data_IF_465139495056
#
_entry.id   IF_465139495056
#
_cell.length_a   1.000
_cell.length_b   1.000
_cell.length_c   1.000
_cell.angle_alpha   90.00
_cell.angle_beta   90.00
_cell.angle_gamma   90.00
#
_symmetry.space_group_name_H-M   'P 1'
#
loop_
_entity.id
_entity.type
_entity.pdbx_description
1 polymer ?
#
# COMPACT_ATOMS: atom_id res chain seq x y z
N UNK A 1 7.54 -22.48 1.85
CA UNK A 1 6.99 -21.98 0.88
C UNK A 1 5.48 -21.64 1.72
N UNK A 2 4.81 -20.37 2.09
CA UNK A 2 3.33 -20.64 2.92
C UNK A 2 2.46 -21.77 2.16
N UNK A 3 2.09 -22.80 3.15
CA UNK A 3 0.78 -23.22 1.92
C UNK A 3 -0.38 -23.03 3.03
N UNK A 4 -1.86 -23.28 2.63
CA UNK A 4 -3.14 -23.24 3.35
C UNK A 4 -3.85 -23.81 2.38
N UNK A 5 -4.54 -24.25 3.10
CA UNK A 5 -6.29 -24.98 2.63
C UNK A 5 -7.52 -23.87 2.56
N UNK A 6 -7.87 -24.08 1.41
CA UNK A 6 -9.09 -22.72 0.99
C UNK A 6 -10.45 -23.40 0.86
N UNK A 7 -11.97 -23.15 1.23
CA UNK A 7 -12.51 -24.03 0.64
C UNK A 7 -13.56 -22.39 0.50
N UNK A 8 -14.23 -22.22 -0.24
CA UNK A 8 -15.07 -21.87 -1.18
C UNK A 8 -16.56 -21.97 -0.99
N UNK A 9 -17.40 -20.96 -0.66
CA UNK A 9 -19.03 -20.96 -0.77
C UNK A 9 -19.57 -19.85 -0.86
N UNK A 10 -20.89 -20.28 -1.83
CA UNK A 10 -22.11 -19.05 -1.60
C UNK A 10 -23.16 -19.61 -0.94
N UNK A 11 -23.32 -18.45 -0.40
CA UNK A 11 -24.66 -18.69 0.57
C UNK A 11 -25.80 -17.35 0.66
N UNK A 12 -27.48 -17.83 0.25
CA UNK A 12 -27.66 -16.98 -0.09
C UNK A 12 -28.72 -16.75 1.28
N UNK A 13 -27.96 -15.46 1.67
CA UNK A 13 -28.83 -15.22 3.26
C UNK A 13 -28.38 -13.79 3.24
N UNK A 14 -28.69 -13.28 4.27
CA UNK A 14 -28.58 -11.81 4.32
C UNK A 14 -26.89 -11.46 5.58
N UNK A 15 -25.84 -10.92 5.26
CA UNK A 15 -25.08 -10.50 5.84
C UNK A 15 -24.45 -10.54 6.89
N UNK A 16 -25.86 -9.83 8.07
CA UNK A 16 -25.61 -9.88 8.85
C UNK A 16 -25.74 -11.44 9.68
N UNK A 17 -26.80 -12.10 9.37
CA UNK A 17 -27.01 -13.58 9.77
C UNK A 17 -25.39 -14.44 9.92
N UNK A 18 -24.81 -14.04 8.66
CA UNK A 18 -23.03 -14.80 8.47
C UNK A 18 -22.43 -14.25 9.72
N UNK A 19 -22.48 -12.90 9.44
CA UNK A 19 -21.82 -12.08 10.78
C UNK A 19 -21.72 -12.71 12.28
N UNK A 20 -23.22 -12.46 12.48
CA UNK A 20 -23.65 -13.14 13.77
C UNK A 20 -23.24 -14.60 13.97
N UNK A 21 -23.44 -15.33 13.17
CA UNK A 21 -22.74 -16.85 13.32
C UNK A 21 -21.26 -16.93 13.27
N UNK A 22 -20.47 -16.20 12.73
CA UNK A 22 -19.22 -16.49 13.33
C UNK A 22 -18.24 -15.46 14.22
N UNK A 23 -19.17 -14.43 14.88
CA UNK A 23 -18.66 -13.26 15.63
C UNK A 23 -17.91 -14.66 17.19
N UNK A 24 -18.71 -15.53 17.53
CA UNK A 24 -18.75 -16.63 18.95
C UNK A 24 -17.27 -16.90 18.54
N UNK A 25 -16.49 -16.98 17.25
CA UNK A 25 -15.27 -17.92 17.28
C UNK A 25 -14.26 -17.00 16.78
N UNK A 26 -14.78 -15.51 16.46
CA UNK A 26 -13.65 -14.29 16.49
C UNK A 26 -12.67 -14.10 17.14
N UNK A 27 -11.46 -14.04 16.94
CA UNK A 27 -10.44 -13.65 17.74
C UNK A 27 -10.34 -12.06 17.68
N UNK A 28 -10.89 -11.29 17.28
CA UNK A 28 -11.63 -9.61 17.42
C UNK A 28 -12.58 -9.67 16.35
N UNK A 29 -12.50 -7.84 16.34
CA UNK A 29 -13.36 -7.34 15.39
C UNK A 29 -12.93 -7.00 13.98
N UNK A 30 -14.48 -7.80 12.87
CA UNK A 30 -14.13 -7.58 11.76
C UNK A 30 -13.31 -6.39 10.93
N UNK A 31 -12.47 -6.53 9.94
CA UNK A 31 -11.74 -5.95 9.37
C UNK A 31 -12.89 -5.60 8.00
N UNK A 32 -12.94 -4.41 7.65
CA UNK A 32 -14.03 -3.80 6.38
C UNK A 32 -12.60 -3.43 5.36
N UNK A 33 -12.75 -3.62 4.42
CA UNK A 33 -12.15 -2.86 2.72
C UNK A 33 -12.34 -3.60 1.61
N UNK A 34 -11.75 -2.64 0.34
CA UNK A 34 -12.44 -2.92 -0.93
C UNK A 34 -11.41 -3.46 -1.42
N UNK A 35 -11.44 -4.23 -2.33
CA UNK A 35 -10.46 -5.50 -3.16
C UNK A 35 -10.61 -5.01 -4.56
N UNK A 36 -9.58 -5.06 -5.60
CA UNK A 36 -9.85 -5.31 -6.88
C UNK A 36 -8.85 -6.16 -7.18
N UNK A 37 -9.24 -7.22 -8.09
CA UNK A 37 -8.01 -8.56 -8.07
C UNK A 37 -8.47 -7.90 -9.96
N UNK A 38 -7.03 -7.67 -10.67
CA UNK A 38 -7.25 -8.11 -12.10
C UNK A 38 -6.77 -9.33 -12.73
N UNK A 39 -7.31 -9.91 -13.62
CA UNK A 39 -6.69 -11.36 -13.47
C UNK A 39 -6.26 -11.39 -15.25
N UNK A 40 -4.76 -11.66 -15.24
CA UNK A 40 -4.30 -11.74 -16.71
C UNK A 40 -4.26 -13.16 -17.56
N UNK A 41 -3.76 -12.98 -18.39
CA UNK A 41 -3.73 -14.27 -19.48
C UNK A 41 -2.36 -14.98 -19.01
N UNK A 42 -2.00 -16.06 -18.94
CA UNK A 42 -0.82 -16.42 -18.69
C UNK A 42 -1.03 -17.12 -19.23
N UNK A 43 0.23 -17.77 -20.82
CA UNK A 43 0.47 -18.43 -21.68
C UNK A 43 1.37 -19.50 -21.40
N UNK A 44 2.08 -19.44 -20.51
CA UNK A 44 3.39 -20.52 -19.91
C UNK A 44 2.70 -21.11 -18.52
N UNK A 45 1.48 -21.21 -18.34
CA UNK A 45 0.48 -21.83 -17.72
C UNK A 45 0.56 -21.42 -15.60
N UNK A 46 -0.51 -21.73 -15.21
CA UNK A 46 -1.16 -20.72 -14.34
C UNK A 46 -1.94 -19.39 -14.00
N UNK A 47 -1.85 -19.30 -13.21
CA UNK A 47 -3.16 -17.75 -12.75
C UNK A 47 -1.83 -16.65 -12.36
N UNK A 48 -2.06 -15.44 -12.70
CA UNK A 48 -1.23 -14.45 -12.37
C UNK A 48 -2.71 -13.61 -12.18
N UNK A 49 -2.45 -12.76 -10.69
CA UNK A 49 -3.40 -11.45 -10.74
C UNK A 49 -2.69 -10.84 -10.22
N UNK A 50 -2.78 -8.85 -10.41
CA UNK A 50 -2.66 -8.07 -9.89
C UNK A 50 -4.10 -7.70 -8.74
N UNK A 51 -3.64 -7.28 -7.32
CA UNK A 51 -4.34 -7.17 -6.21
C UNK A 51 -4.37 -5.58 -5.93
N UNK A 52 -5.48 -4.66 -5.73
CA UNK A 52 -5.16 -3.73 -5.08
C UNK A 52 -6.17 -3.62 -4.07
N UNK A 53 -5.76 -3.59 -3.05
CA UNK A 53 -6.74 -3.51 -1.57
C UNK A 53 -6.32 -1.86 -0.99
N UNK A 54 -7.36 -1.91 -0.35
CA UNK A 54 -7.54 -0.30 0.40
C UNK A 54 -6.61 -0.41 1.52
N UNK A 55 -5.86 0.91 1.05
CA UNK A 55 -5.23 1.16 2.11
C UNK A 55 -3.44 0.36 1.84
N UNK A 56 -3.63 -0.67 1.28
CA UNK A 56 -2.17 -1.12 1.05
C UNK A 56 -1.12 -1.39 -0.26
N UNK A 57 -0.02 -2.23 -0.43
CA UNK A 57 0.45 -1.64 -1.50
C UNK A 57 -0.27 -2.60 -2.37
N UNK A 58 0.31 -2.78 -3.71
CA UNK A 58 -0.47 -3.54 -4.81
C UNK A 58 0.29 -4.91 -4.90
N UNK A 59 -0.11 -6.09 -5.24
CA UNK A 59 0.55 -7.66 -4.86
C UNK A 59 0.46 -8.17 -6.43
N UNK A 60 1.58 -8.30 -6.65
CA UNK A 60 1.55 -9.62 -7.97
C UNK A 60 1.71 -11.13 -7.35
N UNK A 61 0.24 -11.41 -7.83
CA UNK A 61 -0.28 -12.28 -6.88
C UNK A 61 0.07 -13.93 -8.31
N UNK A 62 1.23 -14.68 -8.37
CA UNK A 62 1.38 -16.05 -8.86
C UNK A 62 0.90 -17.43 -7.87
N UNK A 63 -0.01 -18.44 -8.95
CA UNK A 63 -0.46 -19.42 -8.17
C UNK A 63 -0.99 -20.44 -9.41
N UNK A 64 -0.24 -21.60 -8.93
CA UNK A 64 -0.72 -23.02 -9.96
C UNK A 64 -2.74 -23.49 -9.06
N UNK A 65 -3.33 -23.80 -10.10
CA UNK A 65 -4.59 -24.63 -9.75
C UNK A 65 -4.83 -25.36 -10.13
N UNK A 66 -4.76 -27.13 -10.03
CA UNK A 66 -4.90 -28.03 -10.87
C UNK A 66 -6.75 -27.58 -11.41
N UNK A 67 -6.72 -27.36 -12.34
CA UNK A 67 -8.65 -26.96 -12.89
C UNK A 67 -9.39 -28.19 -13.08
N UNK A 68 -8.67 -29.61 -12.47
CA UNK A 68 -9.27 -30.69 -12.72
C UNK A 68 -10.44 -30.76 -11.71
N UNK A 69 -11.49 -30.74 -12.51
CA UNK A 69 -12.96 -30.78 -11.48
C UNK A 69 -13.27 -32.07 -10.69
N UNK A 70 -12.45 -33.14 -10.33
CA UNK A 70 -12.80 -34.26 -9.85
C UNK A 70 -11.51 -33.96 -8.16
N UNK A 71 -10.94 -33.01 -8.41
CA UNK A 71 -10.52 -33.18 -6.98
C UNK A 71 -11.02 -32.36 -5.86
N UNK A 72 -11.13 -33.18 -4.52
CA UNK A 72 -12.30 -32.57 -3.19
C UNK A 72 -11.94 -31.82 -2.47
N UNK A 73 -12.83 -31.11 -2.39
CA UNK A 73 -12.71 -29.67 -1.27
C UNK A 73 -12.22 -30.40 0.04
N UNK A 74 -11.36 -29.60 0.32
CA UNK A 74 -10.75 -28.57 0.63
C UNK A 74 -9.34 -28.52 -0.25
N UNK A 75 -8.73 -26.95 -0.94
CA UNK A 75 -8.18 -26.97 -2.02
C UNK A 75 -6.48 -26.61 -1.42
N UNK A 76 -5.66 -27.39 -1.81
CA UNK A 76 -4.27 -27.31 -1.70
C UNK A 76 -4.00 -26.05 -2.70
N UNK A 77 -3.01 -24.85 -2.28
CA UNK A 77 -2.45 -23.85 -3.40
C UNK A 77 -1.32 -23.50 -2.66
N UNK A 78 -0.13 -23.55 -3.89
CA UNK A 78 1.49 -22.99 -3.89
C UNK A 78 0.93 -21.62 -4.17
N UNK A 79 1.54 -20.44 -3.79
CA UNK A 79 1.30 -19.25 -4.27
C UNK A 79 2.61 -18.41 -4.09
N UNK A 80 3.30 -17.48 -4.83
CA UNK A 80 3.65 -16.77 -5.11
C UNK A 80 3.67 -14.91 -4.72
N UNK A 81 3.97 -14.05 -3.77
CA UNK A 81 3.38 -12.60 -3.30
C UNK A 81 4.72 -12.31 -3.95
N UNK A 82 4.53 -11.39 -4.53
CA UNK A 82 5.44 -10.23 -4.61
C UNK A 82 4.71 -8.61 -4.58
N UNK A 83 5.06 -7.98 -4.06
CA UNK A 83 4.89 -6.57 -3.40
C UNK A 83 5.14 -5.59 -4.49
N UNK A 84 4.56 -5.24 -5.08
CA UNK A 84 4.75 -4.17 -6.04
C UNK A 84 4.79 -2.70 -4.81
N UNK A 85 5.67 -2.28 -4.45
CA UNK A 85 5.77 -1.26 -3.76
C UNK A 85 5.82 -0.10 -4.30
N UNK A 86 4.81 0.84 -3.83
CA UNK A 86 4.78 1.77 -4.79
C UNK A 86 5.65 3.07 -3.65
N UNK A 87 6.79 3.06 -3.56
CA UNK A 87 7.96 4.13 -3.24
C UNK A 87 7.25 5.78 -3.26
N UNK A 88 6.38 6.15 -2.86
CA UNK A 88 5.68 7.72 -2.97
C UNK A 88 6.71 9.01 -2.08
N UNK A 89 8.20 8.08 -1.69
CA UNK A 89 8.78 9.49 -1.19
C UNK A 89 9.98 8.79 -1.50
N UNK A 90 11.03 10.09 -1.94
CA UNK A 90 12.51 10.15 -2.24
C UNK A 90 13.21 9.85 -0.91
N UNK A 91 12.35 9.40 0.26
CA UNK A 91 12.74 9.25 1.77
C UNK A 91 12.59 7.02 1.77
N UNK A 92 11.97 6.43 1.36
CA UNK A 92 11.63 5.45 1.13
C UNK A 92 12.52 4.92 -0.24
N UNK A 93 12.81 5.88 -1.13
CA UNK A 93 14.00 5.40 -2.06
C UNK A 93 15.22 5.55 -1.79
N UNK A 94 15.50 5.99 -0.67
CA UNK A 94 16.89 6.56 -0.69
C UNK A 94 17.71 7.35 -1.60
N UNK A 95 17.09 7.62 -2.18
CA UNK A 95 17.75 8.32 -3.57
C UNK A 95 16.93 9.78 -4.26
N UNK A 96 17.95 10.59 -4.79
CA UNK A 96 17.34 12.23 -5.11
C UNK A 96 17.55 11.82 -6.45
N UNK A 97 16.64 12.36 -7.23
CA UNK A 97 17.04 12.97 -8.83
C UNK A 97 16.73 14.29 -8.88
N UNK A 98 16.96 15.23 -9.16
CA UNK A 98 16.51 16.46 -9.67
C UNK A 98 15.36 16.48 -10.17
N UNK A 99 15.10 15.51 -11.89
CA UNK A 99 14.82 15.51 -12.69
C UNK A 99 13.65 14.71 -11.75
N UNK A 100 13.36 13.15 -11.38
CA UNK A 100 12.69 12.52 -11.05
C UNK A 100 11.41 13.43 -9.98
N UNK A 101 11.97 14.29 -9.17
CA UNK A 101 11.76 15.15 -8.08
C UNK A 101 10.95 16.37 -8.64
N UNK A 102 11.33 16.37 -10.07
CA UNK A 102 10.26 17.86 -10.85
C UNK A 102 9.01 17.45 -11.41
N UNK A 103 9.14 16.05 -11.44
CA UNK A 103 7.81 15.43 -11.82
C UNK A 103 6.59 14.99 -10.46
N UNK A 104 5.79 15.15 -11.19
CA UNK A 104 4.46 15.07 -9.90
C UNK A 104 4.58 13.04 -9.41
N UNK A 105 4.78 12.43 -10.86
CA UNK A 105 5.19 11.28 -10.69
C UNK A 105 6.54 10.83 -10.92
N UNK A 106 7.47 11.37 -11.43
CA UNK A 106 8.79 10.75 -11.20
C UNK A 106 9.25 9.89 -12.43
N UNK A 107 8.80 10.66 -13.50
CA UNK A 107 8.81 9.71 -14.83
C UNK A 107 9.46 10.67 -16.22
N UNK A 108 9.81 12.06 -15.31
CA UNK A 108 10.26 12.64 -16.48
C UNK A 108 11.40 12.60 -17.11
N UNK A 109 11.78 12.28 -18.07
CA UNK A 109 13.71 12.07 -18.75
C UNK A 109 14.34 12.93 -19.12
N UNK A 110 13.60 14.45 -19.25
CA UNK A 110 14.30 15.65 -19.50
C UNK A 110 14.00 17.05 -18.20
N UNK A 111 14.85 17.40 -18.56
CA UNK A 111 14.68 18.89 -17.21
C UNK A 111 13.97 19.90 -18.12
N UNK A 112 12.60 20.06 -17.53
CA UNK A 112 12.33 21.30 -18.31
C UNK A 112 11.92 22.24 -17.27
N UNK A 113 12.77 22.43 -16.53
CA UNK A 113 12.76 23.60 -15.99
C UNK A 113 14.76 24.11 -15.60
N UNK A 114 15.11 25.07 -15.64
CA UNK A 114 16.70 25.78 -14.69
C UNK A 114 16.48 25.32 -13.96
N UNK A 115 16.44 24.98 -13.12
CA UNK A 115 16.51 24.69 -11.82
C UNK A 115 17.02 23.59 -11.37
N UNK A 116 16.78 22.59 -12.27
CA UNK A 116 16.92 21.46 -12.45
C UNK A 116 18.16 20.92 -12.97
N UNK A 117 18.20 21.70 -14.28
CA UNK A 117 19.61 22.14 -15.07
C UNK A 117 20.82 22.57 -14.22
N UNK A 118 19.95 23.32 -13.18
CA UNK A 118 21.40 24.23 -12.15
C UNK A 118 21.84 22.78 -10.85
N UNK A 119 20.76 21.92 -10.55
CA UNK A 119 20.63 20.78 -9.86
C UNK A 119 21.99 20.08 -10.30
N UNK A 120 21.50 19.61 -11.41
CA UNK A 120 22.45 18.51 -11.98
C UNK A 120 23.83 19.17 -11.99
N UNK A 121 24.33 20.67 -12.20
CA UNK A 121 25.80 21.21 -12.59
C UNK A 121 26.14 21.60 -11.28
N UNK A 122 25.27 21.64 -10.47
CA UNK A 122 25.64 21.84 -9.07
C UNK A 122 26.50 21.11 -8.17
N UNK A 123 27.98 21.12 -7.86
CA UNK A 123 28.58 20.10 -6.82
C UNK A 123 28.08 20.89 -5.37
N UNK A 124 26.92 20.17 -4.75
CA UNK A 124 26.89 20.07 -3.45
C UNK A 124 27.20 18.94 -2.50
N UNK A 125 28.09 19.90 -1.34
CA UNK A 125 28.81 19.31 -0.48
C UNK A 125 28.39 19.18 0.66
N UNK A 126 27.83 17.45 1.08
CA UNK A 126 26.85 17.92 2.22
C UNK A 126 27.47 18.27 3.42
N UNK A 127 26.96 18.69 4.53
CA UNK A 127 27.19 19.21 5.75
C UNK A 127 28.31 17.56 6.68
N UNK A 128 29.09 17.53 7.85
CA UNK A 128 29.77 16.91 8.01
C UNK A 128 29.00 15.57 8.85
N UNK A 129 27.93 17.15 9.83
CA UNK A 129 27.58 16.29 10.74
C UNK A 129 25.91 17.36 10.65
N UNK A 130 24.94 15.96 10.20
CA UNK A 130 23.59 16.86 9.87
C UNK A 130 22.71 16.13 11.00
N UNK A 131 22.01 16.71 11.49
CA UNK A 131 20.77 16.98 12.08
C UNK A 131 19.96 15.79 11.98
N UNK A 132 19.10 14.96 12.87
CA UNK A 132 18.07 13.59 12.40
C UNK A 132 16.93 14.52 11.38
N UNK A 133 16.50 15.65 12.18
CA UNK A 133 15.30 16.13 12.12
C UNK A 133 15.05 17.41 11.39
N UNK A 134 14.12 17.98 9.77
CA UNK A 134 14.47 19.03 9.78
C UNK A 134 13.05 19.67 10.03
N UNK A 135 12.48 20.47 10.71
CA UNK A 135 11.70 21.85 11.08
C UNK A 135 11.66 22.55 9.75
N UNK A 136 10.47 22.91 9.33
CA UNK A 136 9.86 23.89 8.34
C UNK A 136 8.80 24.77 8.70
N UNK A 137 8.36 25.29 8.22
CA UNK A 137 7.04 26.30 8.68
C UNK A 137 7.08 27.06 9.66
N UNK A 138 8.09 27.26 10.79
CA UNK A 138 8.25 28.42 11.91
C UNK A 138 8.05 29.40 11.50
N UNK A 139 7.07 30.01 12.17
CA UNK A 139 6.93 31.58 11.85
C UNK A 139 7.60 32.52 12.45
N UNK A 140 7.88 33.26 11.49
CA UNK A 140 9.03 34.47 11.84
C UNK A 140 9.27 34.91 13.62
N UNK A 141 7.89 34.77 14.80
CA UNK A 141 7.50 35.21 15.98
C UNK A 141 8.50 33.99 17.13
N UNK A 142 8.45 33.12 16.23
CA UNK A 142 9.34 31.86 17.22
C UNK A 142 10.88 31.93 17.09
N UNK A 143 11.25 31.65 18.46
CA UNK A 143 12.63 31.35 18.70
C UNK A 143 13.33 30.26 19.08
N UNK A 144 14.27 29.97 19.23
CA UNK A 144 14.65 28.88 19.55
C UNK A 144 14.40 28.33 20.92
N UNK A 145 14.21 28.71 21.96
CA UNK A 145 13.60 28.79 23.25
C UNK A 145 12.14 28.27 23.48
N UNK A 146 10.87 28.54 21.91
CA UNK A 146 9.90 28.22 22.16
C UNK A 146 10.08 26.85 21.61
N UNK A 147 11.18 26.92 20.24
CA UNK A 147 11.41 25.19 19.81
C UNK A 147 11.85 24.24 20.77
N UNK A 148 12.63 24.58 21.96
CA UNK A 148 12.81 23.54 23.30
C UNK A 148 11.62 22.98 24.19
N UNK A 149 10.71 24.10 23.77
CA UNK A 149 9.36 24.02 24.93
C UNK A 149 8.55 23.11 23.95
N UNK A 150 8.88 23.29 22.60
CA UNK A 150 7.82 22.58 22.02
C UNK A 150 8.36 21.11 21.45
N UNK A 151 9.50 20.92 21.82
CA UNK A 151 10.31 19.59 21.79
C UNK A 151 11.16 19.71 22.74
N UNK A 152 10.25 19.16 23.68
CA UNK A 152 11.10 19.11 25.45
C UNK A 152 12.27 17.62 25.13
N UNK A 153 12.33 16.97 24.34
CA UNK A 153 13.41 15.82 24.32
C UNK A 153 14.13 16.02 22.99
N UNK A 154 14.11 17.17 22.37
CA UNK A 154 15.34 17.39 21.62
C UNK A 154 16.91 17.57 22.41
N UNK A 155 17.81 16.78 22.04
CA UNK A 155 19.38 17.15 22.47
C UNK A 155 19.86 18.48 22.07
N UNK A 156 19.32 18.72 20.69
CA UNK A 156 19.82 19.75 20.20
C UNK A 156 18.83 20.80 19.36
N UNK A 157 19.06 21.85 19.15
CA UNK A 157 18.13 22.55 17.99
C UNK A 157 19.21 23.86 17.58
N UNK A 158 18.82 23.32 16.12
CA UNK A 158 19.46 24.85 15.37
C UNK A 158 18.57 25.74 14.84
N UNK A 159 18.35 26.91 14.95
CA UNK A 159 17.15 27.75 14.34
C UNK A 159 18.53 28.14 12.97
N UNK A 160 17.85 28.07 11.81
CA UNK A 160 18.16 28.78 10.87
C UNK A 160 18.42 30.34 10.70
N UNK A 161 19.07 31.15 10.53
CA UNK A 161 18.95 32.95 10.58
C UNK A 161 19.61 33.14 9.23
N UNK A 162 18.99 34.26 8.73
CA UNK A 162 20.22 35.37 8.03
C UNK A 162 21.42 35.40 8.27
N UNK A 163 22.67 35.37 7.88
CA UNK A 163 23.67 35.66 8.49
C UNK A 163 24.10 37.32 8.82
N UNK A 164 22.83 38.00 8.12
CA UNK A 164 23.22 39.70 8.27
C UNK A 164 22.28 40.45 9.11
N UNK A 165 20.87 39.82 8.49
CA UNK A 165 19.43 40.26 9.55
C UNK A 165 19.56 40.01 10.56
N UNK A 166 20.08 38.43 11.15
CA UNK A 166 19.98 37.66 12.52
C UNK A 166 18.30 36.69 12.21
N UNK A 167 17.38 37.23 11.50
CA UNK A 167 16.07 37.43 11.56
C UNK A 167 16.27 35.53 10.98
N UNK A 168 14.95 34.36 11.74
CA UNK A 168 15.03 33.68 11.08
C UNK A 168 14.47 33.10 9.70
N UNK A 169 15.25 32.82 9.26
CA UNK A 169 14.59 31.80 7.92
C UNK A 169 13.28 30.97 8.02
N UNK A 170 12.62 31.09 9.17
CA UNK A 170 11.47 29.73 8.92
C UNK A 170 11.98 28.29 8.88
N UNK A 171 13.02 27.88 9.33
CA UNK A 171 13.44 26.29 9.36
C UNK A 171 14.42 26.07 10.39
N UNK A 172 14.72 25.02 10.94
CA UNK A 172 15.12 24.77 12.29
C UNK A 172 15.95 22.82 12.00
N UNK A 173 16.59 22.68 12.18
CA UNK A 173 17.35 21.55 12.54
C UNK A 173 17.67 20.66 13.83
N UNK A 174 16.77 19.58 14.43
CA UNK A 174 16.82 18.97 15.31
C UNK A 174 17.73 17.52 15.70
N UNK A 175 18.17 16.90 16.63
CA UNK A 175 18.42 16.01 17.12
C UNK A 175 17.66 15.65 18.60
N UNK A 176 17.50 14.05 18.83
CA UNK A 176 16.37 13.88 19.86
C UNK A 176 15.68 12.71 19.14
N UNK A 177 14.70 12.46 20.79
CA UNK A 177 13.67 11.57 20.66
C UNK A 177 12.52 12.78 20.00
N UNK A 178 12.00 12.72 18.88
CA UNK A 178 11.04 13.45 18.33
C UNK A 178 10.19 12.35 17.58
N UNK A 179 8.73 12.25 17.70
CA UNK A 179 7.63 11.89 17.12
C UNK A 179 6.91 12.41 15.72
N UNK A 180 7.67 12.19 14.67
CA UNK A 180 7.47 12.61 13.81
C UNK A 180 6.09 12.10 13.12
N UNK A 181 5.22 11.63 13.12
CA UNK A 181 3.32 11.14 13.43
C UNK A 181 2.74 12.12 14.37
N UNK A 182 3.29 12.77 15.37
CA UNK A 182 2.58 14.00 16.26
C UNK A 182 2.45 15.17 15.01
N UNK A 183 1.06 15.96 15.46
CA UNK A 183 1.27 17.08 15.32
C UNK A 183 1.60 17.97 16.30
N UNK A 184 2.80 18.64 15.41
CA UNK A 184 2.99 20.35 16.21
C UNK A 184 2.73 21.46 15.74
N UNK A 185 2.34 22.40 16.66
CA UNK A 185 1.85 23.88 16.73
C UNK A 185 2.43 24.79 17.23
N UNK A 186 2.78 25.96 16.79
CA UNK A 186 3.53 27.32 17.88
C UNK A 186 2.36 28.40 17.49
N UNK A 187 1.34 28.80 18.60
CA UNK A 187 0.62 29.71 18.45
C UNK A 187 -0.55 29.60 17.00
N UNK A 188 -0.77 28.78 17.19
CA UNK A 188 -1.41 27.96 16.14
C UNK A 188 -1.20 27.53 14.25
N UNK A 189 0.42 27.75 14.27
CA UNK A 189 0.88 27.40 13.30
C UNK A 189 1.59 25.83 12.87
N UNK A 190 0.98 25.17 12.10
CA UNK A 190 0.93 23.95 12.09
C UNK A 190 3.06 24.01 11.68
N UNK A 191 3.65 23.08 12.60
CA UNK A 191 5.04 23.14 12.00
C UNK A 191 5.34 21.88 10.98
N UNK A 192 6.33 22.11 10.03
CA UNK A 192 6.16 21.13 9.40
C UNK A 192 7.61 19.86 9.60
N UNK A 193 7.74 18.89 9.83
CA UNK A 193 8.91 17.46 10.22
C UNK A 193 9.22 17.24 9.50
N UNK A 194 10.24 16.94 9.18
CA UNK A 194 10.53 15.44 7.93
C UNK A 194 12.22 14.97 8.35
N UNK A 195 11.98 14.13 8.17
CA UNK A 195 13.81 13.56 8.40
C UNK A 195 14.28 14.45 7.72
N UNK A 196 16.12 14.61 7.92
CA UNK A 196 17.14 15.50 7.10
C UNK A 196 17.38 14.96 6.03
N UNK A 197 16.90 15.16 4.55
CA UNK A 197 16.99 14.71 3.19
C UNK A 197 18.74 14.45 2.84
N UNK A 198 19.36 15.18 3.76
CA UNK A 198 20.88 15.78 2.87
C UNK A 198 22.05 14.50 4.23
N UNK A 199 21.13 13.73 4.85
CA UNK A 199 21.69 12.71 5.98
C UNK A 199 21.00 11.67 5.47
N UNK A 200 19.49 10.94 4.55
CA UNK A 200 18.96 9.76 4.87
C UNK A 200 19.19 9.82 3.03
N UNK A 201 19.31 10.76 2.39
CA UNK A 201 18.77 11.05 1.15
C UNK A 201 20.22 10.79 -0.32
N UNK A 202 20.73 9.92 -1.10
CA UNK A 202 21.40 9.75 -1.69
C UNK A 202 21.39 10.85 -2.71
N UNK A 203 22.32 11.96 -3.15
CA UNK A 203 22.35 12.42 -4.56
C UNK A 203 21.52 13.96 -4.08
N UNK A 204 20.95 14.04 -3.08
CA UNK A 204 20.94 15.25 -1.96
C UNK A 204 20.85 16.64 -2.94
N UNK A 205 19.93 17.05 -3.44
CA UNK A 205 20.44 18.90 -3.35
C UNK A 205 19.78 20.00 -2.92
N UNK A 206 19.77 20.43 -2.08
CA UNK A 206 18.92 21.81 -1.68
C UNK A 206 18.29 22.61 -2.32
N UNK A 207 17.58 23.51 -2.20
CA UNK A 207 16.54 24.68 -3.11
C UNK A 207 17.57 25.68 -4.04
N UNK A 208 18.44 25.85 -3.02
CA UNK A 208 19.34 26.87 -3.73
C UNK A 208 20.44 26.65 -5.08
N UNK A 209 20.30 25.13 -4.57
CA UNK A 209 21.27 24.35 -6.01
C UNK A 209 20.52 23.83 -6.89
N UNK A 210 18.34 24.21 -6.63
CA UNK A 210 18.08 23.93 -7.87
C UNK A 210 16.81 22.80 -7.52
N UNK A 211 17.12 21.94 -6.17
CA UNK A 211 16.98 20.79 -6.12
C UNK A 211 15.40 21.33 -4.83
N UNK A 212 15.80 20.44 -4.15
CA UNK A 212 14.71 20.52 -2.60
C UNK A 212 13.68 19.94 -2.72
N UNK A 213 12.60 19.39 -1.91
CA UNK A 213 11.64 18.67 -2.02
C UNK A 213 10.45 20.24 -1.52
N UNK A 214 9.03 19.85 -1.95
CA UNK A 214 7.69 20.20 -1.46
C UNK A 214 7.79 22.21 -2.46
N UNK A 215 7.41 22.90 -2.12
CA UNK A 215 7.30 24.08 -2.74
C UNK A 215 5.71 24.63 -2.56
N UNK A 216 5.60 25.78 -3.84
CA UNK A 216 4.45 26.26 -4.08
C UNK A 216 4.37 26.51 -5.56
N UNK A 217 3.38 25.95 -6.19
CA UNK A 217 3.41 26.50 -7.76
C UNK A 217 3.87 27.68 -7.87
N UNK A 218 3.07 28.43 -7.38
CA UNK A 218 3.31 30.32 -7.62
C UNK A 218 4.71 30.57 -7.49
N UNK A 219 5.72 29.75 -6.90
CA UNK A 219 6.86 30.22 -6.76
C UNK A 219 8.27 29.30 -7.93
N UNK A 220 7.79 29.01 -8.84
CA UNK A 220 8.81 28.46 -9.85
C UNK A 220 9.20 27.40 -9.39
N UNK A 221 9.01 27.13 -8.38
CA UNK A 221 10.41 25.49 -7.98
C UNK A 221 9.74 24.63 -7.44
N UNK A 222 8.59 24.15 -8.07
CA UNK A 222 7.85 22.76 -7.03
C UNK A 222 8.82 21.59 -7.31
N UNK A 223 8.75 20.82 -6.39
CA UNK A 223 9.35 19.46 -6.13
C UNK A 223 8.34 18.09 -5.19
N UNK A 224 8.71 17.68 -5.99
CA UNK A 224 7.58 15.91 -5.25
C UNK A 224 8.88 14.97 -4.98
N UNK A 225 8.42 13.93 -4.06
CA UNK A 225 8.83 13.19 -3.10
C UNK A 225 9.45 13.27 -1.60
N UNK A 226 8.91 14.69 -1.03
CA UNK A 226 8.70 14.46 0.26
C UNK A 226 7.31 14.62 0.44
N UNK A 227 7.19 14.48 2.34
CA UNK A 227 6.03 13.91 2.68
C UNK A 227 4.97 14.88 2.28
N UNK A 228 4.99 16.66 2.17
CA UNK A 228 4.45 17.46 1.71
C UNK A 228 3.23 17.61 0.69
N UNK A 229 4.71 16.60 -0.44
CA UNK A 229 4.12 16.63 -1.87
C UNK A 229 4.91 15.44 -2.86
N UNK A 230 4.27 14.17 -1.73
CA UNK A 230 4.71 12.52 -2.55
C UNK A 230 4.96 12.96 -4.04
N UNK A 231 4.80 11.76 -4.70
CA UNK A 231 5.15 11.37 -6.09
C UNK A 231 3.79 10.89 -6.26
N UNK A 232 2.43 10.63 -7.33
CA UNK A 232 2.02 10.52 -7.54
C UNK A 232 1.64 9.62 -8.45
N UNK A 233 1.12 8.87 -8.97
CA UNK A 233 1.43 7.85 -10.21
C UNK A 233 1.16 8.13 -11.19
N UNK A 234 1.78 8.10 -11.90
CA UNK A 234 1.66 8.59 -13.41
C UNK A 234 0.62 7.89 -14.23
N UNK A 235 -0.67 8.80 -14.74
CA UNK A 235 -1.39 8.55 -15.97
C UNK A 235 -0.47 8.29 -17.17
N UNK A 236 -0.09 7.10 -17.71
CA UNK A 236 -0.25 6.77 -19.10
C UNK A 236 -0.30 5.04 -19.58
N UNK A 237 0.64 4.49 -18.58
CA UNK A 237 0.95 3.10 -18.30
C UNK A 237 1.03 2.21 -17.10
N UNK A 238 -0.73 1.98 -16.44
CA UNK A 238 -0.61 1.42 -15.13
C UNK A 238 0.30 -0.09 -15.00
N UNK A 239 0.61 -0.51 -14.18
CA UNK A 239 0.85 -1.90 -13.60
C UNK A 239 -0.06 -2.64 -15.02
N UNK A 240 -0.91 -2.53 -14.65
CA UNK A 240 -2.07 -3.17 -15.40
C UNK A 240 -1.93 -3.31 -16.91
N UNK A 241 -1.19 -2.59 -17.31
CA UNK A 241 -0.95 -2.13 -19.10
C UNK A 241 -0.10 -2.74 -19.56
N UNK A 242 1.00 -2.65 -18.43
CA UNK A 242 2.51 -3.32 -18.99
C UNK A 242 2.32 -4.98 -18.66
N UNK A 243 1.38 -5.48 -18.14
CA UNK A 243 1.12 -6.88 -17.48
C UNK A 243 0.27 -7.23 -18.81
N UNK A 244 -0.58 -6.70 -18.74
CA UNK A 244 -1.85 -6.88 -19.92
C UNK A 244 -1.06 -7.05 -21.45
N UNK A 245 0.06 -6.24 -22.19
CA UNK A 245 0.64 -5.70 -23.26
C UNK A 245 1.51 -7.32 -23.19
N UNK A 246 2.30 -7.36 -22.12
CA UNK A 246 3.36 -8.67 -22.13
C UNK A 246 2.60 -9.95 -22.16
N UNK A 247 1.41 -10.20 -21.26
CA UNK A 247 0.88 -11.48 -21.04
C UNK A 247 -0.46 -11.89 -22.42
N UNK A 248 -0.53 -11.05 -22.77
CA UNK A 248 -1.69 -11.27 -24.29
C UNK A 248 -3.15 -10.45 -23.64
N UNK A 249 -3.04 -9.76 -22.14
CA UNK A 249 -4.31 -9.08 -22.04
C UNK A 249 -4.26 -9.31 -20.83
N UNK A 250 -5.48 -8.83 -20.69
CA UNK A 250 -6.38 -8.75 -18.82
C UNK A 250 -7.57 -10.36 -19.43
N UNK A 251 -7.94 -11.33 -18.78
CA UNK A 251 -8.34 -12.07 -18.49
C UNK A 251 -10.08 -11.90 -17.89
N UNK A 252 -9.95 -10.57 -16.76
CA UNK A 252 -11.00 -10.46 -16.38
C UNK A 252 -10.47 -9.72 -14.94
N UNK A 253 -11.54 -8.59 -14.62
CA UNK A 253 -11.46 -8.03 -12.98
C UNK A 253 -12.82 -8.81 -12.32
N UNK A 254 -11.83 -8.52 -10.91
CA UNK A 254 -12.89 -8.95 -9.63
C UNK A 254 -12.72 -7.80 -8.57
N UNK A 255 -14.16 -6.60 -8.62
CA UNK A 255 -13.83 -5.75 -7.61
C UNK A 255 -15.42 -6.78 -6.34
N UNK A 256 -14.52 -6.40 -4.96
CA UNK A 256 -15.61 -6.85 -4.12
C UNK A 256 -15.55 -5.45 -2.65
N UNK A 257 -16.24 -5.84 -2.23
CA UNK A 257 -16.09 -5.57 -0.63
C UNK A 257 -16.39 -6.80 0.09
N UNK A 258 -14.59 -6.46 1.23
CA UNK A 258 -14.42 -7.60 1.90
C UNK A 258 -14.77 -7.39 3.40
N UNK A 259 -15.49 -8.33 4.41
CA UNK A 259 -15.03 -8.36 5.81
C UNK A 259 -14.09 -9.62 6.19
N UNK A 260 -13.49 -9.26 6.69
CA UNK A 260 -12.33 -10.41 7.26
C UNK A 260 -12.89 -10.62 8.48
N UNK A 261 -12.34 -11.70 8.98
CA UNK A 261 -12.35 -12.23 10.49
C UNK A 261 -11.48 -13.14 10.48
N UNK A 262 -10.70 -13.14 11.28
CA UNK A 262 -9.25 -13.94 12.34
C UNK A 262 -10.20 -14.83 13.14
N UNK A 263 -9.72 -16.09 13.17
CA UNK A 263 -10.16 -17.31 14.17
C UNK A 263 -8.65 -18.37 14.30
N UNK A 264 -8.75 -18.85 15.70
CA UNK A 264 -8.35 -19.58 16.05
C UNK A 264 -6.44 -19.03 16.39
N UNK A 265 -6.68 -17.50 17.05
CA UNK A 265 -5.41 -16.84 16.97
C UNK A 265 -4.47 -16.68 15.97
N UNK A 266 -5.38 -16.43 15.09
CA UNK A 266 -5.11 -15.96 13.52
C UNK A 266 -4.33 -16.82 12.52
N UNK A 267 -5.02 -17.88 12.87
CA UNK A 267 -4.28 -19.41 12.12
C UNK A 267 -5.49 -19.26 10.76
N UNK A 268 -7.13 -18.93 10.93
CA UNK A 268 -7.79 -19.12 10.09
C UNK A 268 -8.21 -17.96 9.51
N UNK A 269 -8.53 -16.93 8.27
CA UNK A 269 -9.31 -15.50 7.54
C UNK A 269 -10.53 -16.58 7.06
N UNK A 270 -11.11 -15.55 7.68
CA UNK A 270 -13.13 -15.78 7.19
C UNK A 270 -13.33 -14.79 5.92
N UNK A 271 -13.15 -14.56 4.95
CA UNK A 271 -13.41 -13.42 4.43
C UNK A 271 -15.07 -14.04 3.59
N UNK A 272 -15.99 -12.90 4.01
CA UNK A 272 -17.26 -12.17 3.42
C UNK A 272 -16.92 -11.68 2.23
N UNK A 273 -17.16 -11.89 1.39
CA UNK A 273 -16.64 -11.14 -0.06
C UNK A 273 -18.28 -11.15 -0.66
N UNK A 274 -18.61 -9.84 -0.91
CA UNK A 274 -19.84 -9.36 -1.94
C UNK A 274 -18.99 -8.89 -3.23
N UNK A 275 -19.32 -9.53 -4.31
CA UNK A 275 -18.65 -9.55 -5.28
C UNK A 275 -19.59 -9.24 -6.53
N UNK A 276 -18.96 -7.60 -6.91
CA UNK A 276 -19.72 -6.61 -8.06
C UNK A 276 -20.16 -7.70 -8.92
N UNK A 277 -21.49 -7.88 -9.80
CA UNK A 277 -21.89 -8.60 -10.27
C UNK A 277 -22.89 -9.82 -9.70
N UNK A 278 -22.24 -10.26 -9.14
CA UNK A 278 -23.47 -11.11 -8.04
C UNK A 278 -23.81 -10.27 -6.53
N UNK A 279 -24.72 -9.61 -7.15
CA UNK A 279 -25.23 -8.30 -5.68
C UNK A 279 -26.09 -8.98 -4.85
N UNK A 280 -27.17 -10.41 -5.30
CA UNK A 280 -27.69 -10.68 -4.42
C UNK A 280 -27.34 -11.98 -3.99
N UNK A 281 -26.04 -12.59 -3.77
CA UNK A 281 -25.32 -13.78 -3.35
C UNK A 281 -23.83 -13.37 -2.46
N UNK A 282 -24.08 -13.79 -1.35
CA UNK A 282 -22.61 -13.76 -1.00
C UNK A 282 -21.58 -15.02 -0.77
N UNK A 283 -20.31 -14.66 -0.81
CA UNK A 283 -19.48 -15.67 -1.02
C UNK A 283 -18.77 -15.55 0.47
N UNK A 284 -18.48 -16.98 0.97
CA UNK A 284 -17.36 -17.14 2.08
C UNK A 284 -15.86 -17.51 1.36
N UNK A 285 -15.20 -17.22 1.56
CA UNK A 285 -13.66 -18.01 1.92
C UNK A 285 -12.77 -18.21 2.99
N UNK A 286 -12.77 -19.21 3.26
CA UNK A 286 -12.19 -20.38 4.59
C UNK A 286 -10.68 -20.37 4.22
N UNK A 287 -9.76 -19.83 4.61
CA UNK A 287 -8.84 -19.62 4.61
C UNK A 287 -7.36 -20.43 5.91
N UNK A 288 -7.27 -21.42 5.94
CA UNK A 288 -6.51 -22.25 6.93
C UNK A 288 -5.03 -22.12 6.51
N UNK A 289 -4.06 -21.38 7.20
CA UNK A 289 -3.01 -20.87 7.16
C UNK A 289 -2.29 -22.80 7.74
N UNK A 290 -1.38 -23.45 6.96
CA UNK A 290 -0.78 -24.44 7.66
C UNK A 290 0.45 -24.04 8.17
N UNK A 291 1.02 -24.35 10.08
CA UNK A 291 2.23 -24.43 9.99
C UNK A 291 3.50 -25.49 9.73
N UNK A 292 4.13 -25.53 9.76
CA UNK A 292 5.64 -26.13 9.10
C UNK A 292 5.58 -27.81 9.65
N UNK A 293 4.80 -28.10 10.71
CA UNK A 293 4.42 -29.56 10.92
C UNK A 293 3.38 -29.64 10.69
N UNK A 294 2.43 -28.59 9.85
CA UNK A 294 0.86 -29.71 9.40
C UNK A 294 1.08 -30.15 8.76
N UNK A 295 0.08 -30.94 8.53
CA UNK A 295 -0.25 -31.94 6.88
C UNK A 295 -1.89 -31.11 6.59
N UNK A 296 -1.83 -31.07 5.28
CA UNK A 296 -3.15 -30.46 4.56
C UNK A 296 -4.19 -31.37 5.42
N UNK A 297 -4.24 -33.03 5.38
CA UNK A 297 -5.76 -33.26 6.40
C UNK A 297 -6.29 -32.51 7.82
N UNK A 298 -4.77 -31.61 8.49
CA UNK A 298 -4.67 -31.51 9.41
C UNK A 298 -5.83 -30.32 9.49
N UNK A 299 -5.53 -28.89 8.19
CA UNK A 299 -5.99 -28.01 7.82
C UNK A 299 -7.98 -28.35 7.15
N UNK A 300 -7.70 -29.43 6.38
CA UNK A 300 -8.80 -29.63 5.98
C UNK A 300 -10.10 -30.20 7.21
N UNK A 301 -9.52 -30.64 8.32
CA UNK A 301 -10.26 -30.89 9.73
C UNK A 301 -10.61 -29.48 9.92
N UNK A 302 -9.79 -28.75 10.02
CA UNK A 302 -10.11 -27.27 10.96
C UNK A 302 -11.20 -26.53 10.18
N UNK A 303 -10.85 -26.70 8.52
CA UNK A 303 -11.86 -26.29 7.63
C UNK A 303 -13.11 -26.94 7.89
N UNK A 304 -13.17 -28.16 7.39
CA UNK A 304 -14.68 -28.56 7.74
C UNK A 304 -15.43 -28.11 9.21
N UNK A 305 -14.80 -28.25 10.58
CA UNK A 305 -15.39 -28.19 11.43
C UNK A 305 -15.81 -26.71 11.63
N UNK A 306 -14.78 -26.19 11.07
CA UNK A 306 -15.26 -24.52 10.83
C UNK A 306 -16.73 -24.05 10.07
N UNK A 307 -16.98 -24.82 8.41
CA UNK A 307 -17.74 -24.97 8.03
C UNK A 307 -18.79 -25.08 8.54
N UNK A 308 -19.23 -26.31 9.17
CA UNK A 308 -20.17 -27.18 10.17
C UNK A 308 -20.51 -25.63 11.37
N UNK A 309 -19.99 -25.28 11.90
CA UNK A 309 -20.42 -24.32 13.09
C UNK A 309 -21.09 -23.04 12.52
N UNK A 310 -20.42 -22.35 11.23
CA UNK A 310 -21.03 -21.20 10.32
C UNK A 310 -22.24 -21.98 9.44
N UNK A 311 -22.53 -23.54 9.55
CA UNK A 311 -23.58 -23.31 8.83
C UNK A 311 -22.99 -23.70 6.95
N UNK A 312 -22.09 -24.38 6.75
CA UNK A 312 -21.72 -24.12 5.49
C UNK A 312 -22.13 -25.74 5.27
N UNK A 313 -22.99 -25.82 4.14
CA UNK A 313 -23.09 -26.95 3.29
C UNK A 313 -22.09 -27.57 2.44
N UNK A 314 -21.73 -28.57 2.20
CA UNK A 314 -21.12 -28.84 0.76
C UNK A 314 -21.57 -28.81 -0.40
N UNK A 315 -23.13 -28.61 -0.67
CA UNK A 315 -23.88 -28.28 -1.64
C UNK A 315 -23.59 -26.91 -2.33
N UNK A 316 -22.91 -26.14 -1.24
CA UNK A 316 -22.72 -24.60 -1.56
C UNK A 316 -21.42 -23.81 -1.47
N UNK A 317 -20.98 -25.09 -1.94
CA UNK A 317 -19.30 -24.98 -2.20
C UNK A 317 -19.04 -24.52 -3.69
N UNK A 318 -18.23 -23.62 -3.62
CA UNK A 318 -17.85 -23.26 -5.20
C UNK A 318 -16.49 -23.89 -5.66
N UNK A 319 -16.16 -24.09 -6.76
CA UNK A 319 -14.92 -25.15 -7.75
C UNK A 319 -14.10 -24.18 -8.03
N UNK A 320 -14.44 -22.96 -8.21
CA UNK A 320 -13.65 -22.20 -9.11
C UNK A 320 -13.06 -20.99 -8.74
N UNK A 321 -12.88 -20.32 -9.33
CA UNK A 321 -12.00 -18.93 -8.84
C UNK A 321 -13.90 -17.86 -9.14
N UNK A 322 -13.88 -16.25 -8.72
CA UNK A 322 -14.86 -15.70 -8.99
C UNK A 322 -14.87 -14.90 -10.57
N UNK A 323 -13.91 -15.13 -10.90
CA UNK A 323 -13.37 -14.34 -12.37
C UNK A 323 -13.68 -15.76 -12.96
N UNK A 324 -13.90 -16.90 -13.07
CA UNK A 324 -14.31 -18.13 -13.63
C UNK A 324 -16.31 -17.87 -13.44
N UNK A 325 -16.85 -17.40 -12.58
CA UNK A 325 -17.95 -17.44 -12.28
C UNK A 325 -18.61 -16.40 -13.29
N UNK A 326 -17.80 -15.43 -12.98
CA UNK A 326 -18.20 -13.85 -13.68
C UNK A 326 -18.41 -14.05 -15.08
N UNK A 327 -16.87 -15.19 -16.09
CA UNK A 327 -16.94 -15.04 -17.31
C UNK A 327 -18.29 -15.77 -17.62
N UNK A 328 -18.35 -16.85 -17.08
CA UNK A 328 -19.66 -17.92 -17.16
C UNK A 328 -21.10 -17.37 -17.32
N UNK A 329 -21.07 -16.45 -16.51
CA UNK A 329 -22.90 -15.51 -16.73
C UNK A 329 -22.69 -14.13 -17.95
N UNK A 330 -21.67 -13.45 -18.55
CA UNK A 330 -21.36 -13.28 -19.06
C UNK A 330 -21.79 -13.59 -20.45
N UNK A 331 -20.80 -15.09 -20.82
CA UNK A 331 -21.12 -16.20 -21.98
C UNK A 331 -23.02 -16.23 -22.01
N UNK A 332 -23.53 -16.45 -20.77
CA UNK A 332 -24.91 -16.79 -20.73
C UNK A 332 -25.97 -15.78 -21.04
N UNK A 333 -25.31 -14.61 -20.98
CA UNK A 333 -26.09 -13.40 -20.55
C UNK A 333 -26.38 -12.89 -22.83
N UNK A 334 -24.38 -13.81 -23.78
CA UNK A 334 -24.49 -12.79 -24.63
C UNK A 334 -25.28 -14.11 -25.75
N UNK A 335 -25.65 -14.56 -25.51
CA UNK A 335 -26.41 -15.59 -25.88
C UNK A 335 -27.62 -15.81 -26.19
N UNK A 336 -28.46 -14.38 -25.66
CA UNK A 336 -29.94 -14.05 -25.10
C UNK A 336 -30.15 -13.11 -26.23
#
# INVERSE_FOLDING_TARGET
MPRNVEIKASIDDHINNIIERIRPFADGPPRYFTQNDTFFNCPSGGRLKLRIEQDSPAQLIYYERNDIASLSIPKLSNYSIAPIMYRSTCFQWEFYDPQMSGSIDGTDLIPHDRAIDRAYQSNYKRPRCSSSFFIGHIPPSCAEHDLAQIFPNATRINLIRDIVTCEPRGYAFLDGNIDRDKEYKFNGHLLFIEDTASKNIFGWKPRRCGGGLGGKKQSGQLRFGGSQRPFKKPFHVTEQDVLSLSLGGIRGQVDKHRTLFLTGHGQTRIHIDQVKGFESTIFIELEVILRDDQTPEHGQLIAKELCEKIGIQEENHIKCAYIDLLLKKDSQNDCH
#
